data_IF_149399430759
#
_entry.id   IF_149399430759
#
_cell.length_a   1.000
_cell.length_b   1.000
_cell.length_c   1.000
_cell.angle_alpha   90.00
_cell.angle_beta   90.00
_cell.angle_gamma   90.00
#
_symmetry.space_group_name_H-M   'P 1'
#
loop_
_entity.id
_entity.type
_entity.pdbx_description
1 polymer ?
#
# COMPACT_ATOMS: atom_id res chain seq x y z
N UNK A 1 -20.40 -31.45 -0.38
CA UNK A 1 -19.66 -30.39 0.10
C UNK A 1 -20.17 -29.43 0.51
N UNK A 2 -20.73 -29.20 1.67
CA UNK A 2 -21.16 -28.13 2.17
C UNK A 2 -20.67 -26.46 1.04
N UNK A 3 -21.31 -25.69 1.13
CA UNK A 3 -21.12 -24.00 0.27
C UNK A 3 -19.56 -23.59 1.07
N UNK A 4 -19.47 -23.94 2.74
CA UNK A 4 -18.64 -23.38 3.86
C UNK A 4 -17.69 -23.70 3.38
N UNK A 5 -17.22 -25.25 3.10
CA UNK A 5 -16.04 -25.98 3.02
C UNK A 5 -15.67 -25.63 1.87
N UNK A 6 -16.28 -25.68 0.76
CA UNK A 6 -15.83 -25.46 -0.74
C UNK A 6 -15.71 -24.08 -0.58
N UNK A 7 -15.72 -22.51 0.10
CA UNK A 7 -15.54 -21.62 0.04
C UNK A 7 -14.33 -21.35 0.40
N UNK A 8 -13.90 -21.74 2.22
CA UNK A 8 -12.83 -22.13 2.59
C UNK A 8 -11.57 -22.98 1.58
N UNK A 9 -11.72 -24.23 1.16
CA UNK A 9 -10.86 -24.88 0.87
C UNK A 9 -10.60 -25.03 -0.88
N UNK A 10 -11.54 -24.29 -1.35
CA UNK A 10 -10.87 -24.26 -2.87
C UNK A 10 -11.57 -22.68 -3.45
N UNK A 11 -12.40 -22.11 -2.94
CA UNK A 11 -12.33 -20.54 -3.78
C UNK A 11 -11.79 -19.68 -3.17
N UNK A 12 -11.35 -19.88 -2.22
CA UNK A 12 -10.80 -18.78 -1.33
C UNK A 12 -9.00 -18.69 -1.65
N UNK A 13 -8.31 -20.09 -1.52
CA UNK A 13 -7.07 -20.04 -2.01
C UNK A 13 -6.96 -19.89 -3.03
N UNK A 14 -7.88 -20.48 -4.21
CA UNK A 14 -7.48 -19.36 -5.61
C UNK A 14 -7.69 -18.59 -5.65
N UNK A 15 -8.57 -17.32 -5.01
CA UNK A 15 -9.28 -16.16 -4.96
C UNK A 15 -7.86 -15.32 -4.44
N UNK A 16 -6.89 -15.87 -3.60
CA UNK A 16 -5.98 -15.01 -2.38
C UNK A 16 -5.14 -14.29 -3.32
N UNK A 17 -4.12 -14.63 -4.38
CA UNK A 17 -3.64 -13.68 -5.06
C UNK A 17 -4.25 -12.69 -5.67
N UNK A 18 -4.60 -12.74 -6.10
CA UNK A 18 -5.77 -11.58 -6.79
C UNK A 18 -6.75 -11.00 -5.35
N UNK A 19 -6.77 -10.88 -4.42
CA UNK A 19 -6.92 -10.26 -3.29
C UNK A 19 -6.34 -9.61 -2.66
N UNK A 20 -4.95 -9.95 -2.79
CA UNK A 20 -3.81 -9.50 -2.44
C UNK A 20 -3.21 -8.59 -3.07
N UNK A 21 -3.46 -9.23 -4.21
CA UNK A 21 -2.83 -7.47 -5.22
C UNK A 21 -3.87 -6.27 -5.32
N UNK A 22 -5.46 -6.53 -5.22
CA UNK A 22 -6.25 -5.84 -4.81
C UNK A 22 -6.24 -4.88 -2.66
N UNK A 23 -5.38 -5.47 -2.06
CA UNK A 23 -4.97 -4.79 -0.68
C UNK A 23 -3.88 -4.37 -0.98
N UNK A 24 -2.82 -4.86 -2.06
CA UNK A 24 -1.19 -3.97 -2.09
C UNK A 24 -1.66 -2.51 -2.85
N UNK A 25 -2.95 -2.89 -4.33
CA UNK A 25 -3.14 -1.15 -4.73
C UNK A 25 -4.09 -0.27 -3.56
N UNK A 26 -4.69 -0.58 -2.82
CA UNK A 26 -5.38 -0.11 -1.69
C UNK A 26 -4.49 0.48 -0.86
N UNK A 27 -3.63 -0.59 -0.22
CA UNK A 27 -2.41 0.31 0.91
C UNK A 27 -1.80 1.29 0.21
N UNK A 28 -1.34 1.48 -1.54
CA UNK A 28 -0.43 2.18 -2.18
C UNK A 28 -1.33 3.63 -1.92
N UNK A 29 -2.54 3.75 -2.33
CA UNK A 29 -3.37 4.66 -2.43
C UNK A 29 -3.41 5.07 -0.92
N UNK A 30 -4.34 4.31 -0.36
CA UNK A 30 -4.25 4.79 1.45
C UNK A 30 -2.88 5.82 1.67
N UNK A 31 -1.86 5.25 1.43
CA UNK A 31 -0.68 5.83 1.68
C UNK A 31 -0.39 7.53 1.09
N UNK A 32 -0.66 7.39 -0.03
CA UNK A 32 -1.02 9.10 -0.40
C UNK A 32 -2.68 9.56 -0.03
N UNK A 33 -3.74 8.93 0.36
CA UNK A 33 -4.14 9.83 0.96
C UNK A 33 -3.96 10.30 2.39
N UNK A 34 -3.50 9.27 3.16
CA UNK A 34 -2.56 9.94 4.74
C UNK A 34 -1.82 11.07 4.24
N UNK A 35 -1.30 11.29 3.07
CA UNK A 35 -0.57 12.08 3.12
C UNK A 35 -0.97 13.53 3.03
N UNK A 36 -2.06 13.38 2.21
CA UNK A 36 -3.03 14.24 1.97
C UNK A 36 -3.67 15.57 3.59
N UNK A 37 -4.00 14.19 4.73
CA UNK A 37 -4.44 14.28 5.77
C UNK A 37 -3.71 15.79 6.41
N UNK A 38 -2.04 15.87 6.16
CA UNK A 38 -1.89 17.06 6.97
C UNK A 38 -2.22 18.64 6.48
N UNK A 39 -3.10 18.50 5.46
CA UNK A 39 -3.79 20.09 5.54
C UNK A 39 -4.90 19.72 5.99
N UNK A 40 -4.97 19.01 6.97
CA UNK A 40 -6.68 19.46 7.92
C UNK A 40 -5.93 19.48 9.41
N UNK A 41 -4.68 19.62 9.29
CA UNK A 41 -4.06 20.00 10.59
C UNK A 41 -3.29 18.58 11.24
N UNK A 42 -3.61 17.32 10.49
CA UNK A 42 -2.98 15.75 11.55
C UNK A 42 -1.41 16.26 11.08
N UNK A 43 -0.71 15.54 11.96
CA UNK A 43 0.70 15.71 11.68
C UNK A 43 1.09 13.76 11.21
N UNK A 44 1.12 14.00 9.98
CA UNK A 44 1.37 13.11 9.21
C UNK A 44 3.11 13.16 8.94
N UNK A 45 3.38 11.89 7.93
CA UNK A 45 4.62 12.58 6.88
C UNK A 45 4.40 12.91 5.30
N UNK A 46 3.68 13.13 5.33
CA UNK A 46 3.22 14.64 4.48
C UNK A 46 3.25 16.11 5.43
N UNK A 47 3.35 16.38 5.96
CA UNK A 47 3.64 17.62 6.51
C UNK A 47 4.45 18.36 6.19
N UNK A 48 5.66 18.11 5.83
CA UNK A 48 6.64 18.80 5.42
C UNK A 48 6.29 19.27 3.66
N UNK A 49 5.79 18.14 3.09
CA UNK A 49 4.96 18.72 1.48
C UNK A 49 4.00 20.15 1.58
N UNK A 50 2.97 19.84 2.70
CA UNK A 50 2.25 21.00 3.05
C UNK A 50 2.75 22.00 2.96
N UNK A 51 4.03 22.48 4.17
CA UNK A 51 4.60 23.47 5.11
C UNK A 51 5.32 23.74 3.76
N UNK A 52 6.16 23.49 2.73
CA UNK A 52 7.07 24.00 1.96
C UNK A 52 5.75 23.97 0.56
N UNK A 53 4.55 23.96 0.22
CA UNK A 53 3.80 24.43 -0.71
C UNK A 53 3.49 25.33 0.11
N UNK A 54 3.63 26.25 1.17
CA UNK A 54 2.72 27.00 1.67
C UNK A 54 3.72 28.10 1.58
N UNK A 55 5.45 27.82 1.68
CA UNK A 55 6.41 28.52 1.78
C UNK A 55 7.13 28.84 0.28
N UNK A 56 6.12 28.02 -0.75
CA UNK A 56 7.32 27.90 -1.79
C UNK A 56 8.46 27.62 -1.89
N UNK A 57 8.74 26.34 -0.82
CA UNK A 57 9.92 25.94 -0.65
C UNK A 57 10.05 24.53 -1.33
N UNK A 58 10.63 24.36 -2.67
CA UNK A 58 10.48 23.49 -3.47
C UNK A 58 11.33 22.03 -2.76
N UNK A 59 12.70 22.52 -2.06
CA UNK A 59 13.36 21.62 -1.09
C UNK A 59 12.08 21.07 0.07
N UNK A 60 11.63 21.81 0.48
CA UNK A 60 11.20 21.00 2.15
C UNK A 60 9.66 20.03 1.43
N UNK A 61 9.35 20.56 0.23
CA UNK A 61 8.27 19.57 -1.04
C UNK A 61 9.19 18.49 -1.07
N UNK A 62 10.37 18.21 -1.91
CA UNK A 62 10.90 16.92 -2.01
C UNK A 62 11.21 16.27 -1.07
N UNK A 63 12.20 17.27 0.35
CA UNK A 63 12.46 16.51 1.40
C UNK A 63 11.05 15.40 2.22
N UNK A 64 9.68 15.94 2.05
CA UNK A 64 8.41 15.33 2.23
C UNK A 64 8.47 14.16 1.48
N UNK A 65 8.23 14.72 -0.38
CA UNK A 65 7.66 13.64 -0.78
C UNK A 65 8.53 12.41 -0.98
N UNK A 66 10.25 12.63 -0.57
CA UNK A 66 10.83 11.24 -0.37
C UNK A 66 10.80 10.54 0.77
N UNK A 67 10.39 11.26 1.67
CA UNK A 67 10.02 10.27 2.57
C UNK A 67 8.79 9.40 2.20
N UNK A 68 7.61 10.46 2.10
CA UNK A 68 6.41 9.53 1.64
C UNK A 68 6.82 8.37 0.53
N UNK A 69 7.53 8.69 -0.40
CA UNK A 69 7.61 8.31 -1.83
C UNK A 69 8.60 6.32 -1.06
N UNK A 70 9.79 6.65 -0.65
CA UNK A 70 10.64 5.78 0.15
C UNK A 70 9.56 4.52 1.19
N UNK A 71 8.61 5.18 2.00
CA UNK A 71 7.76 4.38 2.67
C UNK A 71 6.58 3.42 1.94
N UNK A 72 6.08 4.18 1.36
CA UNK A 72 5.45 3.88 -0.16
C UNK A 72 6.02 3.11 -0.70
N UNK A 73 7.25 2.81 -0.45
CA UNK A 73 8.19 1.91 -2.10
C UNK A 73 8.32 0.56 -0.38
N UNK A 74 9.01 1.00 0.52
CA UNK A 74 8.80 -0.25 1.57
C UNK A 74 7.67 -1.27 1.69
N UNK A 75 6.55 -0.34 1.90
CA UNK A 75 5.38 -1.48 1.71
C UNK A 75 5.04 -1.91 0.99
N UNK A 76 5.32 -1.29 -0.53
CA UNK A 76 4.69 -2.06 -1.54
C UNK A 76 5.69 -3.53 -1.86
N UNK A 77 7.14 -3.30 -1.61
CA UNK A 77 8.05 -4.17 -1.82
C UNK A 77 7.58 -5.16 -0.40
N UNK A 78 7.40 -4.99 -0.03
CA UNK A 78 6.32 -5.71 1.52
C UNK A 78 5.56 -6.82 0.70
N UNK A 79 4.53 -5.89 0.70
CA UNK A 79 2.89 -7.04 -0.05
C UNK A 79 4.18 -7.66 -1.43
N UNK A 80 4.78 -7.43 -1.89
CA UNK A 80 5.10 -7.70 -2.95
C UNK A 80 5.72 -9.54 -2.71
N UNK A 81 6.51 -9.34 -1.39
CA UNK A 81 7.14 -10.57 -1.41
C UNK A 81 6.06 -11.32 -0.57
N UNK A 82 5.53 -10.71 -0.08
CA UNK A 82 3.99 -11.76 0.76
C UNK A 82 3.13 -12.25 -0.21
N UNK A 83 2.91 -11.41 -1.84
CA UNK A 83 2.51 -12.21 -2.59
C UNK A 83 3.04 -13.09 -3.27
N UNK A 84 4.40 -13.02 -3.40
CA UNK A 84 5.22 -13.83 -4.37
C UNK A 84 5.32 -15.34 -3.61
N UNK A 85 5.10 -15.27 -2.05
CA UNK A 85 5.31 -16.22 -1.04
C UNK A 85 4.01 -17.27 -1.38
N UNK A 86 3.15 -16.26 -1.29
CA UNK A 86 1.83 -17.01 -1.66
C UNK A 86 1.68 -17.54 -2.57
N UNK A 87 1.80 -17.15 -4.23
CA UNK A 87 2.06 -17.42 -5.59
C UNK A 87 2.65 -18.21 -5.81
N UNK A 88 3.87 -18.59 -5.17
CA UNK A 88 5.26 -20.05 -5.02
C UNK A 88 4.25 -20.90 -5.06
N UNK A 89 3.07 -21.50 -4.42
CA UNK A 89 2.40 -22.36 -4.19
C UNK A 89 1.37 -23.05 -5.19
N UNK A 90 1.52 -22.14 -6.42
CA UNK A 90 0.70 -21.90 -7.37
C UNK A 90 0.89 -22.29 -8.37
N UNK A 91 2.30 -22.01 -8.74
CA UNK A 91 2.84 -22.21 -9.93
C UNK A 91 3.44 -23.37 -10.90
N UNK A 92 3.30 -24.44 -9.60
CA UNK A 92 3.88 -25.97 -10.42
C UNK A 92 2.78 -26.99 -10.19
N UNK A 93 1.80 -26.68 -11.03
CA UNK A 93 1.11 -27.65 -11.49
C UNK A 93 0.73 -27.35 -12.80
#
# INVERSE_FOLDING_TARGET
MTGWQRLIGVELPLAAPVMLAGIRTSTIVNIGTATIASTVGANTLGTPIVIGLSGFNTAYVIQGALLVALAAIIVDRGFERLNRRISRHHRVQ
#
